data_IF_009494743350
#
_entry.id   IF_009494743350
#
_cell.length_a   1.000
_cell.length_b   1.000
_cell.length_c   1.000
_cell.angle_alpha   90.00
_cell.angle_beta   90.00
_cell.angle_gamma   90.00
#
_symmetry.space_group_name_H-M   'P 1'
#
loop_
_entity.id
_entity.type
_entity.pdbx_description
1 polymer ?
#
# COMPACT_ATOMS: atom_id res chain seq x y z
N UNK A 1 41.75 -40.50 16.84
CA UNK A 1 41.19 -39.81 17.00
C UNK A 1 42.02 -38.39 16.96
N UNK A 2 41.18 -37.51 16.10
CA UNK A 2 41.97 -36.50 15.22
C UNK A 2 42.07 -35.36 16.26
N UNK A 3 43.90 -35.07 16.38
CA UNK A 3 43.91 -34.06 17.47
C UNK A 3 44.38 -32.56 16.52
N UNK A 4 43.38 -32.34 15.90
CA UNK A 4 43.18 -31.21 15.20
C UNK A 4 43.50 -30.04 16.20
N UNK A 5 42.35 -30.14 17.64
CA UNK A 5 42.51 -28.98 18.36
C UNK A 5 43.96 -28.43 19.17
N UNK A 6 45.06 -29.17 19.05
CA UNK A 6 46.40 -29.23 19.54
C UNK A 6 47.15 -28.49 18.38
N UNK A 7 46.91 -28.43 17.43
CA UNK A 7 47.73 -27.63 15.81
C UNK A 7 46.66 -26.75 15.38
N UNK A 8 47.31 -24.98 15.77
CA UNK A 8 46.55 -24.37 15.46
C UNK A 8 46.41 -24.52 13.49
N UNK A 9 47.05 -24.65 13.01
CA UNK A 9 47.06 -25.00 11.28
C UNK A 9 45.74 -25.81 11.35
N UNK A 10 45.88 -27.09 11.51
CA UNK A 10 44.90 -27.95 11.24
C UNK A 10 43.76 -27.60 11.68
N UNK A 11 43.20 -27.00 13.21
CA UNK A 11 42.11 -26.26 14.17
C UNK A 11 41.55 -25.29 12.49
N UNK A 12 42.23 -24.17 12.23
CA UNK A 12 41.94 -23.48 11.24
C UNK A 12 41.46 -23.74 9.99
N UNK A 13 42.19 -25.06 9.20
CA UNK A 13 41.72 -25.33 7.76
C UNK A 13 40.32 -26.48 8.30
N UNK A 14 40.17 -27.25 9.55
CA UNK A 14 39.46 -27.81 10.11
C UNK A 14 37.80 -26.61 10.04
N UNK A 15 37.92 -25.68 11.13
CA UNK A 15 36.84 -24.72 10.92
C UNK A 15 36.87 -23.71 9.57
N UNK A 16 37.62 -23.97 8.70
CA UNK A 16 37.30 -23.52 7.51
C UNK A 16 36.47 -24.19 6.43
N UNK A 17 36.79 -25.46 6.70
CA UNK A 17 36.01 -26.71 5.89
C UNK A 17 34.66 -26.61 6.49
N UNK A 18 34.36 -26.65 7.45
CA UNK A 18 33.10 -26.89 8.50
C UNK A 18 32.27 -25.25 7.87
N UNK A 19 32.96 -24.55 8.19
CA UNK A 19 31.99 -23.20 7.51
C UNK A 19 31.87 -23.31 5.83
N UNK A 20 32.98 -23.59 5.21
CA UNK A 20 32.56 -23.73 3.94
C UNK A 20 31.39 -24.91 3.30
N UNK A 21 31.34 -26.27 4.31
CA UNK A 21 30.53 -27.00 4.15
C UNK A 21 29.02 -26.52 4.35
N UNK A 22 28.97 -26.01 5.37
CA UNK A 22 27.95 -25.38 6.03
C UNK A 22 27.17 -24.32 5.08
N UNK A 23 27.99 -23.38 4.95
CA UNK A 23 27.84 -22.20 4.04
C UNK A 23 27.12 -22.72 2.64
N UNK A 24 27.57 -23.69 2.29
CA UNK A 24 27.28 -24.24 0.94
C UNK A 24 25.82 -24.75 1.11
N UNK A 25 25.91 -25.60 2.18
CA UNK A 25 24.50 -26.44 2.20
C UNK A 25 23.37 -25.58 2.66
N UNK A 26 23.46 -24.88 3.73
CA UNK A 26 22.32 -23.89 3.64
C UNK A 26 22.13 -22.72 3.13
N UNK A 27 23.22 -21.74 2.72
CA UNK A 27 22.88 -21.01 1.82
C UNK A 27 22.95 -20.81 0.10
N UNK A 28 24.21 -21.62 -0.49
CA UNK A 28 24.56 -21.29 -1.73
C UNK A 28 23.20 -22.57 -2.52
N UNK A 29 23.09 -24.13 -1.78
CA UNK A 29 22.18 -24.80 -3.02
C UNK A 29 20.93 -24.59 -2.38
N UNK A 30 20.15 -23.77 -1.35
CA UNK A 30 18.89 -23.10 -1.27
C UNK A 30 18.82 -21.84 -2.38
N UNK A 31 19.93 -21.00 -2.36
CA UNK A 31 19.46 -20.26 -3.23
C UNK A 31 19.98 -20.30 -4.42
N UNK A 32 20.55 -21.44 -4.95
CA UNK A 32 20.65 -22.00 -6.42
C UNK A 32 19.29 -22.76 -6.67
N UNK A 33 18.51 -23.25 -5.89
CA UNK A 33 17.39 -23.99 -6.14
C UNK A 33 16.10 -23.08 -6.11
N UNK A 34 16.21 -21.88 -5.61
CA UNK A 34 15.38 -20.68 -5.50
C UNK A 34 15.17 -19.84 -7.07
N UNK A 35 16.43 -19.94 -7.84
CA UNK A 35 16.52 -20.32 -9.26
C UNK A 35 15.47 -20.03 -9.88
N UNK A 36 15.04 -21.38 -9.63
CA UNK A 36 14.23 -22.59 -10.19
C UNK A 36 12.75 -22.23 -10.58
N UNK A 37 12.50 -21.52 -8.93
CA UNK A 37 11.24 -21.08 -8.77
C UNK A 37 10.48 -20.23 -10.03
N UNK A 38 9.49 -20.68 -10.28
CA UNK A 38 8.71 -19.80 -11.81
C UNK A 38 7.69 -19.19 -11.04
N UNK A 39 7.39 -17.62 -11.92
CA UNK A 39 6.22 -17.12 -11.41
C UNK A 39 4.96 -17.58 -11.91
N UNK A 40 4.04 -17.36 -11.04
CA UNK A 40 2.56 -17.85 -11.26
C UNK A 40 2.62 -17.32 -13.14
N UNK A 41 1.73 -17.94 -13.62
CA UNK A 41 1.80 -17.43 -14.96
C UNK A 41 0.43 -16.72 -15.46
N UNK A 42 0.12 -15.96 -13.74
CA UNK A 42 -0.84 -14.34 -14.47
C UNK A 42 0.44 -13.70 -14.27
N UNK A 43 1.40 -14.13 -13.35
CA UNK A 43 2.71 -12.59 -12.79
C UNK A 43 3.33 -11.96 -14.47
N UNK A 44 2.87 -10.47 -14.40
CA UNK A 44 3.80 -10.03 -15.39
C UNK A 44 5.40 -9.77 -15.21
N UNK A 45 6.45 -9.95 -16.12
CA UNK A 45 7.68 -9.77 -15.47
C UNK A 45 7.73 -7.85 -15.49
N UNK A 46 8.54 -7.63 -14.31
CA UNK A 46 8.86 -6.15 -13.69
C UNK A 46 9.00 -5.30 -14.96
N UNK A 47 9.04 -4.40 -15.30
CA UNK A 47 9.09 -3.28 -16.57
C UNK A 47 10.34 -2.55 -15.96
N UNK A 48 11.22 -2.06 -16.97
CA UNK A 48 12.35 -1.07 -16.98
C UNK A 48 12.49 -0.08 -15.50
N UNK A 49 11.52 0.46 -15.84
CA UNK A 49 10.87 1.73 -14.73
C UNK A 49 10.42 0.79 -13.28
N UNK A 50 9.61 -0.08 -13.26
CA UNK A 50 9.74 -0.87 -11.94
C UNK A 50 11.33 -1.22 -11.33
N UNK A 51 11.73 -1.49 -12.21
CA UNK A 51 13.29 -2.22 -11.79
C UNK A 51 13.97 -1.00 -11.47
N UNK A 52 13.65 0.00 -12.24
CA UNK A 52 14.77 1.36 -11.59
C UNK A 52 14.03 2.11 -10.22
N UNK A 53 12.51 1.89 -10.07
CA UNK A 53 12.00 1.63 -9.08
C UNK A 53 12.24 1.33 -8.08
N UNK A 54 12.47 0.06 -8.16
CA UNK A 54 13.15 -0.39 -7.02
C UNK A 54 14.27 -0.69 -6.88
N UNK A 55 15.26 0.07 -7.53
CA UNK A 55 16.78 0.34 -6.79
C UNK A 55 16.50 1.71 -6.49
N UNK A 56 15.63 2.52 -7.03
CA UNK A 56 15.66 3.48 -5.71
C UNK A 56 14.79 3.07 -4.33
N UNK A 57 14.00 2.62 -4.06
CA UNK A 57 13.26 2.55 -3.17
C UNK A 57 14.37 0.94 -2.17
N UNK A 58 15.19 0.73 -2.63
CA UNK A 58 16.13 0.02 -1.68
C UNK A 58 17.85 1.38 -1.61
N UNK A 59 17.39 2.15 -1.97
CA UNK A 59 18.60 2.84 -1.86
C UNK A 59 18.50 3.98 -0.96
N UNK A 60 16.96 3.95 -1.02
CA UNK A 60 16.07 4.99 -0.27
C UNK A 60 16.28 4.64 1.35
N UNK A 61 16.41 3.01 1.33
CA UNK A 61 16.22 1.99 2.73
C UNK A 61 14.78 2.06 3.03
N UNK A 62 13.77 2.40 1.92
CA UNK A 62 12.29 2.53 2.73
C UNK A 62 12.18 1.10 3.53
N UNK A 63 12.66 -0.33 3.15
CA UNK A 63 12.43 -1.41 3.76
C UNK A 63 13.21 -1.32 5.11
N UNK A 64 13.71 -0.26 5.78
CA UNK A 64 13.86 -0.52 7.18
C UNK A 64 12.72 0.09 8.10
N UNK A 65 12.08 0.68 7.51
CA UNK A 65 10.41 0.97 8.36
C UNK A 65 9.37 0.30 7.44
N UNK A 66 8.93 0.27 6.45
CA UNK A 66 7.94 -0.82 6.02
C UNK A 66 7.85 -2.34 5.76
N UNK A 67 7.36 -3.34 5.91
CA UNK A 67 7.62 -4.62 5.43
C UNK A 67 6.79 -5.13 3.73
N UNK A 68 7.24 -5.25 3.18
CA UNK A 68 6.25 -6.15 2.26
C UNK A 68 5.92 -7.89 2.27
N UNK A 69 5.05 -7.76 3.56
CA UNK A 69 4.79 -9.52 3.80
C UNK A 69 2.97 -9.05 4.95
N UNK A 70 2.34 -9.04 4.47
CA UNK A 70 0.87 -9.40 4.87
C UNK A 70 0.56 -10.91 5.63
N UNK A 71 1.38 -10.80 7.40
CA UNK A 71 0.85 -11.87 8.15
C UNK A 71 -0.20 -12.28 8.01
N UNK A 72 -0.44 -13.41 8.57
CA UNK A 72 -1.98 -14.07 8.66
C UNK A 72 -2.36 -14.21 9.89
N UNK A 73 -2.45 -12.92 10.32
CA UNK A 73 -3.31 -12.40 11.40
C UNK A 73 -4.22 -11.44 11.18
N UNK A 74 -4.96 -11.44 11.99
CA UNK A 74 -6.44 -10.28 11.47
C UNK A 74 -5.74 -8.84 11.31
N UNK A 75 -5.08 -8.38 12.84
CA UNK A 75 -4.30 -7.05 12.50
C UNK A 75 -4.16 -6.81 10.93
N UNK A 76 -3.43 -7.58 10.31
CA UNK A 76 -3.03 -7.39 9.15
C UNK A 76 -3.71 -7.20 7.92
N UNK A 77 -4.93 -7.34 7.86
CA UNK A 77 -6.61 -7.62 7.21
C UNK A 77 -6.22 -5.64 6.74
N UNK A 78 -5.88 -4.60 7.45
CA UNK A 78 -6.23 -3.57 6.94
C UNK A 78 -4.72 -3.44 5.68
N UNK A 79 -4.05 -4.42 5.16
CA UNK A 79 -2.92 -3.92 4.69
C UNK A 79 -2.79 -4.80 2.88
N UNK A 80 -3.79 -5.76 3.79
CA UNK A 80 -4.05 -6.59 2.09
C UNK A 80 -5.18 -7.74 2.03
N UNK A 81 -5.48 -8.53 1.32
CA UNK A 81 -7.03 -8.78 1.20
C UNK A 81 -7.15 -10.54 1.64
N UNK A 82 -5.46 -10.68 1.62
CA UNK A 82 -5.58 -12.03 2.61
C UNK A 82 -3.72 -12.36 3.09
N UNK A 83 -3.48 -13.11 3.77
CA UNK A 83 -1.74 -13.76 4.38
C UNK A 83 -1.21 -13.26 2.69
N UNK A 84 -0.16 -13.11 2.76
CA UNK A 84 0.61 -13.36 1.66
C UNK A 84 1.28 -14.63 1.50
N UNK A 85 1.42 -14.71 -0.29
CA UNK A 85 2.13 -16.33 -0.49
C UNK A 85 3.14 -15.45 -0.70
N UNK A 86 4.26 -16.79 -1.06
CA UNK A 86 5.38 -16.33 -2.18
C UNK A 86 5.03 -16.05 -3.16
N UNK A 87 3.90 -15.92 -3.67
CA UNK A 87 4.39 -15.26 -5.49
C UNK A 87 4.04 -13.84 -5.04
N UNK A 88 3.41 -13.53 -3.57
CA UNK A 88 3.36 -12.19 -3.59
C UNK A 88 4.50 -10.87 -3.84
N UNK A 89 5.55 -11.90 -2.88
CA UNK A 89 7.03 -11.22 -3.20
C UNK A 89 8.09 -11.84 -3.77
N UNK A 90 7.52 -12.59 -5.09
CA UNK A 90 8.42 -12.95 -5.90
C UNK A 90 9.74 -12.31 -6.97
N UNK A 91 9.26 -11.23 -7.58
CA UNK A 91 10.20 -10.55 -7.92
C UNK A 91 11.03 -9.61 -6.96
N UNK A 92 10.67 -9.30 -5.76
CA UNK A 92 11.02 -8.54 -4.53
C UNK A 92 11.90 -9.69 -4.13
N UNK A 93 11.94 -10.67 -3.91
CA UNK A 93 13.15 -12.14 -3.18
C UNK A 93 14.09 -12.24 -5.07
N UNK A 94 13.59 -12.21 -5.69
CA UNK A 94 14.22 -12.92 -7.52
C UNK A 94 15.42 -11.90 -7.02
N UNK A 95 16.71 -13.24 -7.15
CA UNK A 95 17.68 -12.90 -7.57
C UNK A 95 18.22 -12.86 -9.34
N UNK A 96 18.89 -11.77 -9.45
CA UNK A 96 19.74 -11.85 -10.81
C UNK A 96 20.58 -12.98 -11.68
N UNK A 97 21.39 -13.61 -10.23
CA UNK A 97 21.97 -14.95 -10.55
C UNK A 97 22.03 -15.07 -8.90
N UNK A 98 23.37 -15.90 -8.56
CA UNK A 98 23.06 -16.70 -7.03
C UNK A 98 24.25 -15.72 -6.63
N UNK A 99 25.20 -14.85 -7.27
CA UNK A 99 26.17 -14.00 -6.86
C UNK A 99 25.63 -12.76 -6.37
N UNK A 100 24.48 -12.56 -7.10
CA UNK A 100 23.85 -11.53 -7.13
C UNK A 100 22.89 -11.10 -5.82
N UNK A 101 23.13 -10.95 -4.61
CA UNK A 101 22.17 -10.79 -3.86
C UNK A 101 21.17 -9.70 -4.02
N UNK A 102 19.61 -9.26 -3.76
CA UNK A 102 19.17 -8.73 -3.50
C UNK A 102 18.95 -8.59 -1.86
N UNK A 103 18.84 -7.58 -1.34
CA UNK A 103 18.44 -7.08 -0.15
C UNK A 103 16.86 -8.06 0.37
N UNK A 104 16.68 -8.19 1.33
CA UNK A 104 15.55 -9.18 1.29
C UNK A 104 14.42 -7.78 1.33
N UNK A 105 13.64 -7.67 0.71
CA UNK A 105 12.76 -6.52 0.76
C UNK A 105 11.17 -6.77 1.67
N UNK A 106 11.64 -7.88 2.22
CA UNK A 106 10.37 -8.46 3.63
C UNK A 106 10.05 -7.27 4.78
N UNK A 107 11.67 -6.63 5.07
CA UNK A 107 11.92 -5.65 5.81
C UNK A 107 11.82 -6.44 7.12
N UNK A 108 12.06 -5.39 7.79
CA UNK A 108 12.62 -5.89 9.46
C UNK A 108 11.71 -5.22 10.60
N UNK A 109 11.34 -4.07 10.24
CA UNK A 109 10.18 -3.12 11.51
C UNK A 109 9.02 -2.69 10.71
N UNK A 110 7.46 -2.40 11.29
CA UNK A 110 7.15 -2.02 10.85
C UNK A 110 6.06 -0.66 11.23
N UNK A 111 7.61 0.42 11.29
CA UNK A 111 6.97 1.78 11.80
C UNK A 111 6.27 2.39 10.96
N UNK A 112 6.08 2.00 9.51
CA UNK A 112 5.31 2.54 8.60
C UNK A 112 4.62 1.16 8.24
N UNK A 113 3.21 1.23 7.31
CA UNK A 113 2.41 0.33 7.04
C UNK A 113 3.05 -0.64 6.10
N UNK A 114 2.58 -2.20 5.90
CA UNK A 114 2.99 -2.85 4.77
C UNK A 114 2.76 -2.52 3.52
N UNK A 115 3.66 -2.71 2.47
CA UNK A 115 3.98 -1.96 0.99
C UNK A 115 3.16 -3.35 0.47
N UNK A 116 2.95 -4.64 0.60
CA UNK A 116 2.75 -5.94 0.00
C UNK A 116 1.61 -5.12 -1.12
N UNK A 117 0.41 -4.19 -0.53
CA UNK A 117 -0.41 -4.31 -1.84
C UNK A 117 -0.99 -2.87 -1.59
N UNK A 118 0.23 -1.92 -1.77
CA UNK A 118 0.05 -0.39 -1.46
C UNK A 118 -0.41 0.19 -2.65
N UNK A 119 -0.14 -0.72 -4.34
CA UNK A 119 -0.71 -0.29 -5.51
C UNK A 119 -2.15 -0.74 -5.66
N UNK A 120 -2.90 -1.59 -4.82
CA UNK A 120 -4.34 -1.35 -5.07
C UNK A 120 -4.94 -0.70 -4.21
N UNK A 121 -4.44 -0.02 -2.50
CA UNK A 121 -4.67 0.80 -2.02
C UNK A 121 -4.72 2.07 -1.93
N UNK A 122 -3.81 2.19 -2.39
CA UNK A 122 -3.01 3.73 -2.74
C UNK A 122 -3.07 3.94 -4.16
N UNK A 123 -3.71 3.99 -5.46
CA UNK A 123 -3.65 3.64 -6.51
C UNK A 123 -2.91 4.99 -7.19
N UNK A 124 -3.36 5.97 -6.78
CA UNK A 124 -2.94 7.65 -7.11
C UNK A 124 -1.78 7.90 -7.33
N UNK A 125 -1.32 8.38 -8.04
CA UNK A 125 0.38 8.86 -8.25
C UNK A 125 0.65 10.10 -7.35
N UNK A 126 -0.28 11.31 -7.54
CA UNK A 126 -0.35 12.66 -6.66
C UNK A 126 -0.37 12.61 -5.13
N UNK A 127 -1.02 11.01 -4.73
CA UNK A 127 -0.63 10.78 -3.35
C UNK A 127 0.44 10.25 -2.88
N UNK A 128 0.60 9.53 -4.13
CA UNK A 128 2.43 9.29 -3.53
C UNK A 128 2.83 10.18 -3.90
N UNK A 129 3.35 11.06 -4.73
CA UNK A 129 4.32 12.26 -5.01
C UNK A 129 4.18 13.61 -3.72
N UNK A 130 3.29 13.50 -3.06
CA UNK A 130 2.59 14.31 -2.26
C UNK A 130 3.47 14.07 -0.93
N UNK A 131 2.79 12.48 -0.71
CA UNK A 131 3.47 11.62 0.81
C UNK A 131 5.12 11.48 0.61
N UNK A 132 5.72 11.63 -0.61
CA UNK A 132 7.29 11.41 -0.65
C UNK A 132 7.75 12.39 -0.67
N UNK A 133 7.19 13.75 -0.95
CA UNK A 133 7.92 15.14 -0.92
C UNK A 133 7.64 15.51 0.66
N UNK A 134 6.81 15.61 1.50
CA UNK A 134 6.55 15.35 2.83
C UNK A 134 5.35 14.74 2.71
N UNK A 135 5.11 13.81 4.03
CA UNK A 135 4.16 13.01 4.12
C UNK A 135 3.27 13.57 5.30
N UNK A 136 3.53 14.63 5.81
CA UNK A 136 2.37 15.70 6.53
C UNK A 136 1.55 16.47 5.81
N UNK A 137 1.69 16.62 4.55
CA UNK A 137 0.65 17.06 3.54
C UNK A 137 -0.30 16.43 3.16
N UNK A 138 -0.19 14.78 3.55
CA UNK A 138 -1.34 13.93 3.25
C UNK A 138 -1.90 13.07 4.55
N UNK A 139 -1.02 13.01 5.60
CA UNK A 139 -0.77 12.80 6.77
C UNK A 139 -0.68 13.53 7.60
N UNK A 140 -0.73 14.27 8.38
CA UNK A 140 -0.49 15.77 9.31
C UNK A 140 0.21 14.91 10.31
N UNK A 141 0.17 13.41 10.71
CA UNK A 141 0.38 13.04 12.21
C UNK A 141 1.89 12.20 11.71
N UNK A 142 2.20 12.05 10.42
CA UNK A 142 3.42 11.40 10.29
C UNK A 142 4.46 11.33 10.00
N UNK A 143 4.94 10.23 11.04
CA UNK A 143 6.46 10.25 11.33
C UNK A 143 7.63 9.66 9.85
N UNK A 144 7.01 9.21 9.08
CA UNK A 144 7.70 9.64 8.09
C UNK A 144 8.93 10.79 7.29
N UNK A 145 10.24 10.12 7.28
CA UNK A 145 11.11 11.62 6.69
C UNK A 145 10.32 11.81 5.16
N UNK A 146 10.80 13.20 5.11
CA UNK A 146 10.81 13.53 3.84
C UNK A 146 11.65 13.27 2.84
N UNK A 147 11.18 13.36 1.70
CA UNK A 147 12.39 12.95 0.49
C UNK A 147 12.14 14.15 -0.43
N UNK A 148 12.71 15.42 0.17
CA UNK A 148 12.84 16.20 -0.86
C UNK A 148 13.77 16.44 -2.21
N UNK A 149 14.69 15.48 -1.72
CA UNK A 149 15.88 14.99 -2.74
C UNK A 149 15.56 14.50 -4.05
N UNK A 150 13.85 13.94 -3.81
CA UNK A 150 13.96 13.26 -5.10
C UNK A 150 12.99 14.20 -6.10
N UNK A 151 12.57 15.42 -5.98
CA UNK A 151 12.45 16.66 -6.74
C UNK A 151 13.32 18.06 -7.31
N UNK A 152 12.60 18.49 -7.85
CA UNK A 152 13.34 20.15 -7.89
C UNK A 152 12.31 20.80 -7.96
N UNK A 153 13.13 22.22 -7.05
CA UNK A 153 12.08 23.35 -7.17
C UNK A 153 12.35 24.10 -8.19
N UNK A 154 11.52 24.62 -8.85
CA UNK A 154 11.60 25.76 -9.84
C UNK A 154 10.47 26.87 -10.25
N UNK A 155 11.29 28.36 -10.84
CA UNK A 155 10.46 29.08 -10.46
C UNK A 155 9.20 28.92 -11.99
N UNK A 156 8.11 29.87 -11.59
CA UNK A 156 7.06 29.72 -12.15
C UNK A 156 7.12 29.22 -14.06
N UNK A 157 8.20 30.27 -13.99
CA UNK A 157 8.82 30.66 -15.48
C UNK A 157 9.82 29.81 -16.22
N UNK A 158 10.14 28.67 -15.35
CA UNK A 158 11.38 27.54 -15.37
C UNK A 158 10.40 26.15 -15.71
N UNK A 159 9.16 26.23 -15.46
CA UNK A 159 8.54 24.90 -15.40
C UNK A 159 8.11 24.64 -16.99
N UNK A 160 8.43 23.50 -17.62
CA UNK A 160 8.39 22.93 -19.10
C UNK A 160 6.88 22.14 -18.99
N UNK A 161 6.32 22.46 -20.24
CA UNK A 161 5.18 21.45 -20.48
C UNK A 161 4.73 19.85 -20.04
N UNK A 162 6.23 19.62 -20.38
CA UNK A 162 6.01 18.05 -19.76
C UNK A 162 6.55 17.63 -18.36
N UNK A 163 6.81 18.98 -17.31
CA UNK A 163 6.99 18.58 -15.89
C UNK A 163 5.76 18.33 -14.84
N UNK A 164 5.96 17.40 -14.20
CA UNK A 164 4.60 16.88 -13.42
C UNK A 164 4.76 17.71 -12.16
N UNK A 165 3.91 18.83 -12.24
CA UNK A 165 4.02 19.86 -11.03
C UNK A 165 3.17 19.00 -10.12
N UNK A 166 3.99 18.84 -8.21
CA UNK A 166 2.63 18.78 -7.38
C UNK A 166 2.05 20.07 -6.98
N UNK A 167 0.63 19.86 -6.77
CA UNK A 167 0.10 20.88 -6.01
C UNK A 167 0.42 20.88 -4.70
N UNK A 168 1.66 20.96 -4.60
CA UNK A 168 2.38 21.76 -2.75
C UNK A 168 1.62 22.59 -2.51
N UNK A 169 0.68 22.38 -1.00
CA UNK A 169 0.45 24.07 -0.36
C UNK A 169 1.16 24.52 0.34
N UNK A 170 0.74 26.09 0.44
CA UNK A 170 1.96 26.79 1.11
C UNK A 170 1.59 26.44 2.71
N UNK A 171 2.66 26.26 3.63
CA UNK A 171 3.76 26.86 2.97
C UNK A 171 5.02 26.11 2.90
N UNK A 172 4.48 24.78 2.77
CA UNK A 172 5.09 23.55 2.02
C UNK A 172 6.19 24.05 0.58
N UNK A 173 5.18 24.53 -0.25
CA UNK A 173 5.88 25.00 -1.75
C UNK A 173 6.87 26.35 -1.37
N UNK A 174 6.57 27.19 -0.25
CA UNK A 174 7.47 28.70 -0.30
C UNK A 174 6.83 29.02 -1.57
N UNK A 175 6.25 29.38 -2.24
CA UNK A 175 6.53 30.15 -3.49
C UNK A 175 7.20 29.28 -4.63
N UNK A 176 7.52 28.17 -4.31
CA UNK A 176 8.00 27.40 -5.64
C UNK A 176 7.10 26.55 -6.42
N UNK A 177 7.70 26.30 -7.48
CA UNK A 177 6.89 24.81 -8.29
C UNK A 177 8.12 23.82 -8.10
N UNK A 178 7.13 22.71 -7.41
CA UNK A 178 7.47 21.29 -7.05
C UNK A 178 7.58 20.68 -8.18
N UNK A 179 8.07 19.90 -8.64
CA UNK A 179 8.57 19.22 -10.02
C UNK A 179 9.26 17.83 -9.42
N UNK A 180 8.43 16.48 -10.16
CA UNK A 180 8.83 15.47 -9.63
C UNK A 180 10.08 15.02 -11.28
N UNK A 181 10.56 14.68 -10.20
CA UNK A 181 12.13 13.57 -11.25
C UNK A 181 12.08 12.35 -11.61
N UNK A 182 12.54 12.29 -12.63
CA UNK A 182 12.22 10.50 -13.15
C UNK A 182 12.55 9.50 -11.84
N UNK A 183 13.56 10.02 -10.89
CA UNK A 183 13.23 8.85 -9.99
C UNK A 183 12.55 8.56 -9.36
N UNK A 184 11.89 9.32 -8.90
CA UNK A 184 10.25 9.46 -8.10
C UNK A 184 9.34 8.73 -8.35
N UNK A 185 9.27 8.86 -9.65
CA UNK A 185 8.53 8.51 -10.69
C UNK A 185 8.80 6.84 -11.17
N UNK A 186 9.59 6.46 -11.31
CA UNK A 186 10.06 5.28 -11.01
C UNK A 186 9.85 4.83 -10.35
N UNK A 187 10.03 5.44 -8.39
CA UNK A 187 9.40 4.56 -7.23
C UNK A 187 8.22 4.63 -7.29
N UNK A 188 7.52 5.43 -7.80
CA UNK A 188 6.12 5.57 -7.59
C UNK A 188 5.45 4.51 -8.36
N UNK A 189 6.08 4.36 -9.60
CA UNK A 189 5.91 3.20 -10.57
C UNK A 189 5.83 1.87 -10.38
N UNK A 190 7.01 1.31 -9.22
CA UNK A 190 7.27 0.09 -8.16
C UNK A 190 6.41 0.13 -7.35
N UNK A 191 6.13 1.37 -6.48
CA UNK A 191 4.76 1.26 -5.75
C UNK A 191 3.88 0.69 -6.38
N UNK A 192 3.20 1.60 -7.09
CA UNK A 192 1.74 0.79 -7.64
C UNK A 192 1.97 -0.47 -7.93
N UNK A 193 3.10 -1.24 -8.74
CA UNK A 193 3.33 -2.53 -8.82
C UNK A 193 3.08 -3.42 -7.74
N UNK A 194 3.15 -3.03 -6.74
CA UNK A 194 2.99 -3.96 -5.87
C UNK A 194 1.47 -4.11 -5.26
N UNK A 195 1.11 -5.48 -5.21
CA UNK A 195 -0.46 -5.89 -5.84
C UNK A 195 0.09 -7.37 -4.97
N UNK A 196 -1.14 -7.73 -4.54
CA UNK A 196 -1.19 -9.36 -4.35
C UNK A 196 -1.33 -9.89 -5.20
N UNK A 197 -0.58 -11.47 -5.52
CA UNK A 197 -1.12 -11.92 -6.77
C UNK A 197 -2.29 -12.36 -6.92
N UNK A 198 -2.78 -12.55 -7.86
CA UNK A 198 -4.27 -12.85 -8.32
C UNK A 198 -4.09 -13.92 -8.15
N UNK A 199 -4.93 -15.16 -7.82
CA UNK A 199 -4.97 -16.31 -7.42
C UNK A 199 -6.45 -17.13 -8.42
N UNK A 200 -6.24 -18.35 -8.80
CA UNK A 200 -7.88 -19.15 -9.18
C UNK A 200 -8.85 -18.92 -8.05
N UNK A 201 -10.16 -18.16 -9.10
CA UNK A 201 -11.22 -18.23 -8.01
C UNK A 201 -11.63 -19.15 -7.21
N UNK A 202 -11.63 -20.56 -7.79
CA UNK A 202 -11.66 -21.95 -7.42
C UNK A 202 -10.30 -22.51 -6.76
N UNK A 203 -9.53 -21.68 -6.16
CA UNK A 203 -8.58 -22.52 -5.19
C UNK A 203 -8.87 -21.59 -4.04
N UNK A 204 -8.08 -22.06 -3.20
CA UNK A 204 -8.02 -22.03 -1.48
C UNK A 204 -7.67 -20.92 -1.46
N UNK A 205 -8.18 -19.89 -1.16
CA UNK A 205 -7.40 -18.36 -0.78
C UNK A 205 -7.11 -18.64 1.19
N UNK A 206 -5.90 -18.37 1.06
CA UNK A 206 -5.68 -18.15 2.52
C UNK A 206 -6.21 -17.36 3.27
N UNK A 207 -6.63 -17.33 4.71
CA UNK A 207 -7.63 -16.74 5.23
C UNK A 207 -6.78 -15.90 6.80
N UNK A 208 -7.44 -15.27 7.31
CA UNK A 208 -6.42 -14.42 8.44
C UNK A 208 -6.78 -15.16 9.68
N UNK A 209 -5.84 -15.49 10.71
CA UNK A 209 -6.41 -16.25 11.81
C UNK A 209 -6.80 -15.06 12.51
N UNK A 210 -7.79 -15.13 13.06
CA UNK A 210 -9.15 -14.23 14.14
C UNK A 210 -8.36 -14.28 15.57
N UNK A 211 -8.64 -12.82 15.83
CA UNK A 211 -8.00 -12.30 17.02
C UNK A 211 -8.91 -13.29 18.31
N UNK A 212 -8.01 -13.91 19.26
CA UNK A 212 -8.69 -14.72 20.34
C UNK A 212 -9.63 -13.23 21.31
N UNK A 213 -9.51 -12.04 21.28
CA UNK A 213 -10.16 -11.16 21.63
C UNK A 213 -11.23 -10.82 21.08
N UNK A 214 -11.74 -11.34 19.99
CA UNK A 214 -13.30 -11.13 19.37
C UNK A 214 -13.58 -11.79 20.32
N UNK A 215 -13.51 -13.22 20.48
CA UNK A 215 -14.85 -13.90 21.44
C UNK A 215 -15.26 -13.47 22.70
N UNK A 216 -14.71 -12.23 23.44
CA UNK A 216 -15.11 -11.93 24.18
C UNK A 216 -16.25 -10.66 23.99
N UNK A 217 -16.47 -10.08 23.00
CA UNK A 217 -16.86 -9.13 22.28
C UNK A 217 -18.42 -10.08 21.50
N UNK A 218 -18.73 -10.64 21.56
CA UNK A 218 -20.39 -11.57 21.44
C UNK A 218 -21.49 -10.71 22.27
N UNK A 219 -21.40 -9.84 23.70
CA UNK A 219 -22.04 -9.62 24.19
C UNK A 219 -22.34 -8.17 23.85
N UNK A 220 -21.22 -7.70 22.49
CA UNK A 220 -21.32 -6.06 21.85
C UNK A 220 -21.92 -6.04 20.47
N UNK A 221 -22.62 -7.34 20.24
CA UNK A 221 -23.27 -7.30 18.95
C UNK A 221 -24.21 -5.90 18.35
N UNK A 222 -24.72 -5.06 19.36
CA UNK A 222 -25.82 -4.05 18.85
C UNK A 222 -24.81 -2.84 18.63
N UNK A 223 -23.41 -2.52 18.12
CA UNK A 223 -22.61 -1.15 18.38
C UNK A 223 -22.53 -1.60 16.67
N UNK A 224 -22.71 -0.71 15.47
CA UNK A 224 -22.65 -0.20 14.42
C UNK A 224 -21.26 0.13 14.40
N UNK A 225 -20.44 -0.17 13.29
CA UNK A 225 -19.27 -0.09 13.18
C UNK A 225 -18.92 1.43 13.40
N UNK A 226 -17.67 2.39 14.21
CA UNK A 226 -17.78 3.39 14.49
C UNK A 226 -17.15 4.09 13.10
N UNK A 227 -17.92 4.78 11.93
CA UNK A 227 -18.03 5.60 10.97
C UNK A 227 -16.59 6.34 10.91
N UNK A 228 -16.26 7.34 12.32
CA UNK A 228 -15.75 8.29 12.25
C UNK A 228 -13.82 7.80 11.92
N UNK A 229 -13.56 6.43 13.10
CA UNK A 229 -12.64 5.48 13.22
C UNK A 229 -12.44 4.51 11.42
N UNK A 230 -13.49 4.43 11.25
CA UNK A 230 -13.19 3.91 9.86
C UNK A 230 -12.92 4.76 8.62
N UNK A 231 -13.58 5.78 8.76
CA UNK A 231 -12.92 7.32 7.79
C UNK A 231 -11.62 7.58 7.92
N UNK A 232 -11.04 7.48 9.40
CA UNK A 232 -9.99 7.63 9.71
C UNK A 232 -8.60 7.09 9.05
N UNK A 233 -9.28 5.68 9.12
CA UNK A 233 -8.51 4.67 8.91
C UNK A 233 -8.57 4.54 7.49
N UNK A 234 -9.31 4.44 6.58
CA UNK A 234 -9.35 4.49 4.91
C UNK A 234 -9.27 5.79 4.06
N UNK A 235 -10.01 6.79 4.71
CA UNK A 235 -10.14 7.97 3.67
C UNK A 235 -9.72 9.14 3.65
N UNK A 236 -9.34 9.64 5.62
CA UNK A 236 -8.70 10.64 5.57
C UNK A 236 -7.68 11.09 4.96
N UNK A 237 -7.12 9.90 4.46
CA UNK A 237 -5.25 10.08 4.18
C UNK A 237 -5.44 10.71 3.01
N UNK A 238 -6.41 11.04 2.24
CA UNK A 238 -7.05 11.54 1.00
C UNK A 238 -8.06 13.24 0.92
N UNK A 239 -9.18 12.74 1.54
CA UNK A 239 -10.07 13.33 1.46
C UNK A 239 -9.92 14.57 2.96
N UNK A 240 -8.52 14.21 3.87
CA UNK A 240 -8.17 14.94 4.92
C UNK A 240 -9.39 14.26 6.18
N UNK A 241 -8.81 15.21 7.61
CA UNK A 241 -10.03 14.95 8.93
C UNK A 241 -10.85 15.54 8.87
N UNK A 242 -11.04 16.78 8.19
CA UNK A 242 -12.53 17.97 8.23
C UNK A 242 -12.76 17.65 6.48
N UNK A 243 -12.68 16.74 5.92
CA UNK A 243 -13.66 16.35 5.03
C UNK A 243 -13.24 17.45 3.67
N UNK A 244 -11.86 18.09 3.91
CA UNK A 244 -12.16 19.54 2.51
C UNK A 244 -11.57 19.04 1.80
N UNK A 245 -10.55 17.50 1.71
CA UNK A 245 -9.78 17.23 0.54
C UNK A 245 -8.14 18.02 0.55
N UNK A 246 -7.88 18.01 -0.47
CA UNK A 246 -6.57 18.30 -1.03
C UNK A 246 -7.22 19.06 -2.29
N UNK A 247 -6.70 20.96 -2.56
CA UNK A 247 -7.04 21.34 -4.03
C UNK A 247 -6.12 21.05 -4.92
N UNK A 248 -6.65 20.21 -5.86
CA UNK A 248 -5.78 19.82 -7.36
C UNK A 248 -5.08 18.37 -7.00
N UNK A 249 -5.65 17.94 -6.08
CA UNK A 249 -5.01 16.66 -6.01
C UNK A 249 -6.24 15.77 -5.48
N UNK A 250 -7.21 15.64 -4.48
CA UNK A 250 -8.64 15.19 -3.48
C UNK A 250 -9.27 15.94 -3.87
N UNK A 251 -10.72 15.75 -3.91
CA UNK A 251 -12.07 16.15 -3.64
C UNK A 251 -12.28 16.59 -2.11
N UNK A 252 -13.40 17.80 -1.91
CA UNK A 252 -13.77 17.69 -0.83
C UNK A 252 -15.00 16.96 -0.89
N UNK A 253 -15.09 16.55 0.47
CA UNK A 253 -16.88 15.96 1.22
C UNK A 253 -17.68 16.62 1.85
N UNK A 254 -16.83 17.91 2.35
CA UNK A 254 -17.44 18.66 3.09
C UNK A 254 -17.98 19.30 1.96
N UNK A 255 -19.87 19.52 1.95
CA UNK A 255 -20.38 20.22 0.92
C UNK A 255 -20.65 19.91 0.01
N UNK A 256 -20.17 18.57 -0.41
CA UNK A 256 -19.95 17.68 -1.81
C UNK A 256 -21.40 17.23 -2.13
N UNK A 257 -22.11 18.09 -2.95
CA UNK A 257 -23.38 17.44 -4.00
C UNK A 257 -23.60 16.10 -3.61
N UNK A 258 -22.50 15.17 -4.41
CA UNK A 258 -22.85 13.82 -4.24
C UNK A 258 -22.76 12.94 -2.44
N UNK A 259 -22.35 13.91 -1.81
CA UNK A 259 -22.23 13.14 -0.44
C UNK A 259 -23.52 14.04 0.05
N UNK A 260 -24.23 14.78 -0.11
CA UNK A 260 -25.51 15.29 0.21
C UNK A 260 -26.63 15.25 -0.61
N UNK A 261 -26.76 14.31 -1.73
CA UNK A 261 -27.50 13.99 -2.53
C UNK A 261 -28.38 12.90 -1.73
N UNK A 262 -29.92 13.04 -1.83
CA UNK A 262 -30.90 12.09 -0.89
C UNK A 262 -31.22 11.19 -1.40
N UNK A 263 -30.68 10.54 -2.67
CA UNK A 263 -30.17 9.07 -3.02
C UNK A 263 -28.61 8.77 -2.86
N UNK A 264 -28.39 8.04 -1.93
CA UNK A 264 -26.82 8.18 -1.60
C UNK A 264 -26.17 6.97 -2.55
N UNK A 265 -27.19 6.42 -3.51
CA UNK A 265 -26.71 5.23 -4.40
C UNK A 265 -24.94 5.55 -5.22
N UNK A 266 -24.76 6.87 -5.81
CA UNK A 266 -23.72 7.29 -6.42
C UNK A 266 -22.68 7.60 -5.70
N UNK A 267 -22.89 7.95 -4.44
CA UNK A 267 -21.62 7.60 -2.82
C UNK A 267 -21.18 6.56 -2.87
N UNK A 268 -22.10 5.31 -2.59
CA UNK A 268 -22.30 4.03 -1.98
C UNK A 268 -21.45 3.57 -3.43
N UNK A 269 -21.59 3.56 -4.59
CA UNK A 269 -20.88 3.16 -5.96
C UNK A 269 -19.64 3.34 -6.13
N UNK A 270 -19.21 4.84 -5.53
CA UNK A 270 -17.99 5.05 -5.54
C UNK A 270 -17.16 5.01 -4.61
N UNK A 271 -17.87 4.84 -3.69
CA UNK A 271 -16.92 3.89 -2.32
C UNK A 271 -16.64 2.28 -2.70
N UNK A 272 -17.18 1.66 -3.38
CA UNK A 272 -17.18 0.22 -3.85
C UNK A 272 -16.67 0.36 -4.65
N UNK A 273 -16.57 0.77 -5.79
CA UNK A 273 -15.55 0.88 -6.94
C UNK A 273 -14.70 1.67 -7.07
N UNK A 274 -14.90 3.07 -6.63
CA UNK A 274 -13.67 3.89 -7.18
C UNK A 274 -14.34 5.30 -8.53
N UNK A 275 -13.50 5.77 -8.10
CA UNK A 275 -13.66 6.50 -9.00
C UNK A 275 -12.23 7.35 -9.70
N UNK A 276 -12.54 7.46 -11.26
CA UNK A 276 -11.33 7.83 -12.03
C UNK A 276 -11.64 8.40 -13.02
N UNK A 277 -13.02 9.58 -13.10
CA UNK A 277 -13.90 10.50 -13.90
C UNK A 277 -13.60 11.85 -14.13
N UNK A 278 -12.41 12.24 -13.19
CA UNK A 278 -12.66 13.56 -12.95
C UNK A 278 -10.71 13.89 -12.92
N UNK A 279 -10.20 14.39 -14.46
CA UNK A 279 -8.72 14.83 -14.44
C UNK A 279 -8.13 15.54 -13.21
N UNK A 280 -8.65 16.32 -13.01
CA UNK A 280 -8.55 17.78 -11.78
C UNK A 280 -8.12 16.59 -10.67
N UNK A 281 -8.46 15.80 -10.30
CA UNK A 281 -8.47 14.79 -8.98
C UNK A 281 -7.90 13.36 -9.43
N UNK A 282 -7.00 12.93 -8.18
CA UNK A 282 -6.26 11.59 -8.28
C UNK A 282 -7.32 10.75 -8.39
N UNK A 283 -6.75 9.15 -8.84
CA UNK A 283 -7.75 8.10 -8.69
C UNK A 283 -7.77 7.82 -7.30
N UNK A 284 -9.42 7.26 -6.99
CA UNK A 284 -9.81 7.30 -5.80
C UNK A 284 -10.28 5.65 -5.78
N UNK A 285 -9.21 4.65 -5.02
CA UNK A 285 -9.36 3.11 -4.78
C UNK A 285 -11.14 2.79 -4.44
N UNK A 286 -11.15 1.28 -5.34
CA UNK A 286 -12.66 0.83 -4.41
C UNK A 286 -12.29 -0.07 -3.50
N UNK A 287 -13.00 -0.03 -2.53
CA UNK A 287 -13.22 -0.47 -1.31
C UNK A 287 -14.04 -1.82 -0.89
N UNK A 288 -14.33 -2.65 -2.19
CA UNK A 288 -15.80 -3.48 -2.04
C UNK A 288 -15.19 -4.71 -1.80
N UNK A 289 -13.88 -4.97 -1.56
CA UNK A 289 -13.42 -5.92 -1.07
C UNK A 289 -12.36 -6.08 0.67
N UNK A 290 -12.50 -5.03 0.78
CA UNK A 290 -11.78 -4.34 2.25
C UNK A 290 -12.84 -4.07 3.05
N UNK A 291 -13.54 -3.55 2.60
CA UNK A 291 -15.19 -3.26 3.54
C UNK A 291 -16.29 -3.94 3.68
N UNK A 292 -17.31 -4.26 4.77
CA UNK A 292 -18.28 -4.49 4.80
C UNK A 292 -19.48 -3.86 4.38
N UNK A 293 -20.64 -4.07 4.05
CA UNK A 293 -21.81 -3.53 3.74
C UNK A 293 -22.01 -2.16 5.30
N UNK A 294 -21.83 -2.93 6.89
CA UNK A 294 -22.16 -2.13 7.64
C UNK A 294 -20.97 -1.38 8.18
N UNK A 295 -19.59 -1.23 7.63
CA UNK A 295 -18.58 -0.56 7.49
C UNK A 295 -19.06 0.55 6.27
N UNK A 296 -19.04 0.07 5.56
CA UNK A 296 -19.50 1.39 4.22
C UNK A 296 -20.74 2.02 4.72
N UNK A 297 -21.76 1.51 5.17
CA UNK A 297 -22.98 2.25 5.80
C UNK A 297 -22.21 3.30 6.71
N UNK A 298 -21.74 2.78 7.37
CA UNK A 298 -21.09 3.70 8.86
C UNK A 298 -19.96 4.77 8.28
N UNK A 299 -19.51 4.41 7.08
CA UNK A 299 -18.49 5.58 6.19
C UNK A 299 -19.47 6.87 5.78
N UNK A 300 -20.41 5.84 5.36
CA UNK A 300 -21.03 6.79 4.20
C UNK A 300 -21.78 7.84 5.32
N UNK A 301 -22.26 7.18 6.05
CA UNK A 301 -23.39 8.18 7.58
C UNK A 301 -22.09 9.10 7.99
N UNK A 302 -21.27 9.16 8.27
CA UNK A 302 -20.36 10.01 8.60
C UNK A 302 -20.22 11.11 7.74
N UNK A 303 -19.45 10.75 6.51
CA UNK A 303 -19.53 11.47 6.16
C UNK A 303 -20.89 12.44 5.34
N UNK A 304 -21.41 12.07 5.87
CA UNK A 304 -22.88 12.59 5.21
C UNK A 304 -23.65 13.37 6.43
N UNK A 305 -23.03 13.65 7.79
CA UNK A 305 -23.43 14.13 8.92
C UNK A 305 -22.40 14.83 9.85
N UNK A 306 -21.25 15.14 9.08
CA UNK A 306 -20.18 15.86 9.75
C UNK A 306 -19.26 16.89 8.65
N UNK A 307 -18.59 17.70 9.16
CA UNK A 307 -17.99 19.18 8.45
C UNK A 307 -19.12 19.61 7.90
N UNK A 308 -20.48 19.95 8.72
CA UNK A 308 -21.60 20.88 8.04
C UNK A 308 -22.41 20.13 6.62
N UNK A 309 -22.15 19.00 6.81
CA UNK A 309 -23.27 18.35 6.06
C UNK A 309 -24.26 17.77 6.66
N UNK A 310 -25.31 18.19 6.23
CA UNK A 310 -26.77 17.16 7.32
C UNK A 310 -27.33 16.44 6.10
N UNK A 311 -27.38 15.36 5.64
CA UNK A 311 -28.11 13.99 4.63
C UNK A 311 -28.34 12.96 5.76
N UNK A 312 -29.41 12.16 5.04
CA UNK A 312 -29.84 11.19 5.92
C UNK A 312 -28.51 10.29 5.94
N UNK A 313 -28.81 9.33 6.90
CA UNK A 313 -27.82 8.04 7.40
C UNK A 313 -28.02 7.04 6.49
N UNK A 314 -26.98 6.35 6.22
CA UNK A 314 -26.88 4.82 4.85
C UNK A 314 -27.17 4.17 6.01
N UNK A 315 -28.29 2.74 5.35
CA UNK A 315 -27.71 1.47 6.22
C UNK A 315 -27.23 0.58 5.44
N UNK A 316 -26.51 -0.76 6.09
CA UNK A 316 -25.83 -1.70 5.36
C UNK A 316 -27.12 -2.13 4.51
N UNK A 317 -28.69 -2.55 4.24
CA UNK A 317 -29.18 -2.94 3.53
C UNK A 317 -29.43 -2.29 2.30
N UNK A 318 -28.62 -0.75 2.17
CA UNK A 318 -28.92 -0.22 0.69
C UNK A 318 -27.39 -0.40 0.49
N UNK A 319 -26.39 -0.85 1.18
CA UNK A 319 -24.96 -0.95 0.86
C UNK A 319 -25.09 -2.23 -0.26
N UNK A 320 -25.60 -2.98 1.00
CA UNK A 320 -25.80 -4.40 0.05
C UNK A 320 -26.84 -4.87 -1.48
N UNK A 321 -27.63 -3.51 -1.44
CA UNK A 321 -28.38 -4.28 -2.37
C UNK A 321 -27.68 -3.56 -3.72
N UNK A 322 -26.63 -2.58 -3.17
CA UNK A 322 -26.21 -1.75 -4.55
C UNK A 322 -24.97 -2.31 -4.62
N UNK A 323 -24.44 -3.29 -4.16
CA UNK A 323 -23.27 -3.95 -4.33
C UNK A 323 -23.66 -5.40 -4.73
N UNK A 324 -24.82 -5.83 -4.86
CA UNK A 324 -25.41 -6.80 -5.42
C UNK A 324 -25.35 -6.74 -7.09
N UNK A 325 -26.46 -5.24 -6.99
CA UNK A 325 -26.77 -4.78 -8.52
C UNK A 325 -25.10 -4.95 -9.13
N UNK A 326 -24.65 -4.33 -8.26
CA UNK A 326 -23.43 -3.85 -8.96
C UNK A 326 -22.86 -5.09 -9.73
N UNK A 327 -22.33 -6.04 -8.92
CA UNK A 327 -21.74 -7.63 -9.40
C UNK A 327 -22.71 -8.16 -10.32
N UNK A 328 -23.79 -7.68 -10.69
CA UNK A 328 -24.91 -8.21 -11.42
C UNK A 328 -24.27 -7.70 -13.46
N UNK A 329 -23.73 -6.58 -13.16
CA UNK A 329 -23.30 -5.72 -14.13
C UNK A 329 -21.47 -5.84 -14.67
N UNK A 330 -20.85 -6.83 -13.94
CA UNK A 330 -19.81 -7.30 -14.06
C UNK A 330 -19.52 -8.70 -13.33
N UNK A 331 -20.32 -9.64 -14.27
CA UNK A 331 -20.51 -11.19 -13.45
C UNK A 331 -18.57 -11.46 -14.16
#
# INVERSE_FOLDING_TARGET
MFDFHKNHKNLTQVAFLVFAILSTLVAIVPAYQMQETQALPSMKPMSEQEKNGLAVYTSENCMSCHTQQVRNIEMDKTWGERPSIPSDYYYSKMRPDIWRQSPSLLGSERTGPDLTNIGKRQPGLEWHLLHLYNPRIVIAESIMPAYPWLFVEKESHEVQENDIVLPVPEPYAKGKKIVATQKVLDLVTYLQSLKQAELNPQGNKPDFIPSSKLKSSEENASLLPNGANLYMENCAACHQADGKGLNGAFPPLANSKIVLDENPELLIQIILKGYDARAEFSVMPGFEEQLTDEEIAAIATHERSNWGNDAKAVTAEEVKKIRTYMNTLNP
#
